data_IF_495882693192
#
_entry.id   IF_495882693192
#
_cell.length_a   1.000
_cell.length_b   1.000
_cell.length_c   1.000
_cell.angle_alpha   90.00
_cell.angle_beta   90.00
_cell.angle_gamma   90.00
#
_symmetry.space_group_name_H-M   'P 1'
#
loop_
_entity.id
_entity.type
_entity.pdbx_description
1 polymer ?
#
# COMPACT_ATOMS: atom_id res chain seq x y z
N UNK A 1 23.01 -5.52 -3.40
CA UNK A 1 21.81 -5.14 -2.23
C UNK A 1 20.12 -5.66 -2.80
N UNK A 2 19.75 -6.12 -1.95
CA UNK A 2 18.50 -6.46 -2.09
C UNK A 2 17.96 -4.87 -1.69
N UNK A 3 17.39 -3.82 -2.55
CA UNK A 3 16.82 -2.84 -2.42
C UNK A 3 15.42 -2.79 -1.41
N UNK A 4 14.68 -4.03 -1.73
CA UNK A 4 13.29 -4.70 -1.20
C UNK A 4 13.69 -4.61 0.03
N UNK A 5 14.85 -5.41 0.75
CA UNK A 5 14.81 -5.75 2.06
C UNK A 5 14.92 -4.05 3.20
N UNK A 6 15.48 -3.35 2.36
CA UNK A 6 15.59 -2.31 3.19
C UNK A 6 14.05 -1.27 3.68
N UNK A 7 14.13 -0.67 4.64
CA UNK A 7 12.79 0.05 5.22
C UNK A 7 12.67 1.45 4.63
N UNK A 8 11.56 1.67 4.14
CA UNK A 8 11.05 2.65 3.31
C UNK A 8 11.75 4.25 3.76
N UNK A 9 12.21 4.42 4.87
CA UNK A 9 12.85 5.99 4.98
C UNK A 9 14.47 5.13 4.95
N UNK A 10 15.08 3.95 4.93
CA UNK A 10 16.56 3.92 4.68
C UNK A 10 16.48 3.90 2.99
N UNK A 11 15.35 3.57 2.21
CA UNK A 11 15.55 3.48 1.01
C UNK A 11 15.26 5.00 0.13
N UNK A 12 14.22 5.56 0.77
CA UNK A 12 14.24 7.08 0.64
C UNK A 12 15.09 7.90 1.03
N UNK A 13 16.30 7.55 1.85
CA UNK A 13 17.44 8.13 2.29
C UNK A 13 18.53 7.60 1.19
N UNK A 14 18.31 7.13 0.31
CA UNK A 14 19.47 6.59 -0.26
C UNK A 14 18.88 6.85 -1.53
N UNK A 15 17.67 7.18 -1.93
CA UNK A 15 17.15 7.47 -3.32
C UNK A 15 17.38 9.38 -3.07
N UNK A 16 17.20 10.01 -1.72
CA UNK A 16 17.92 11.60 -2.03
C UNK A 16 18.77 11.67 -2.00
N UNK A 17 19.87 10.58 -1.81
CA UNK A 17 21.62 10.93 -1.63
C UNK A 17 21.82 10.78 -2.83
N UNK A 18 20.94 9.99 -4.29
CA UNK A 18 21.69 9.79 -5.16
C UNK A 18 22.26 8.39 -5.24
N UNK A 19 22.36 7.84 -4.09
CA UNK A 19 23.20 6.39 -3.98
C UNK A 19 22.38 5.28 -5.07
N UNK A 20 20.65 5.39 -4.71
CA UNK A 20 19.39 4.93 -5.49
C UNK A 20 18.83 5.56 -6.48
N UNK A 21 18.81 5.09 -7.73
CA UNK A 21 18.00 6.01 -8.48
C UNK A 21 16.34 5.62 -8.13
N UNK A 22 15.16 6.28 -8.60
CA UNK A 22 13.50 5.71 -8.22
C UNK A 22 13.73 4.85 -8.87
N UNK A 23 13.92 4.29 -10.45
CA UNK A 23 14.06 3.36 -11.62
C UNK A 23 14.20 1.86 -11.05
N UNK A 24 15.65 2.12 -10.43
CA UNK A 24 16.14 0.65 -9.93
C UNK A 24 15.31 0.49 -8.40
N UNK A 25 14.69 0.93 -7.72
CA UNK A 25 13.84 0.63 -6.69
C UNK A 25 12.24 0.05 -7.21
N UNK A 26 12.26 0.69 -8.11
CA UNK A 26 10.56 0.00 -8.78
C UNK A 26 11.28 -1.36 -9.45
N UNK A 27 12.26 -1.35 -10.01
CA UNK A 27 12.94 -2.20 -11.09
C UNK A 27 12.94 -3.32 -9.59
N UNK A 28 13.60 -3.28 -9.15
CA UNK A 28 13.55 -4.15 -7.46
C UNK A 28 12.18 -4.43 -6.92
N UNK A 29 11.24 -3.71 -6.94
CA UNK A 29 9.98 -4.26 -6.95
C UNK A 29 9.37 -4.92 -7.45
N UNK A 30 9.29 -4.50 -8.68
CA UNK A 30 8.80 -5.67 -9.89
C UNK A 30 9.54 -6.97 -10.21
N UNK A 31 10.91 -6.71 -9.95
CA UNK A 31 11.55 -8.42 -9.95
C UNK A 31 11.11 -9.16 -8.84
N UNK A 32 11.05 -8.82 -7.69
CA UNK A 32 10.41 -9.49 -6.35
C UNK A 32 9.32 -10.23 -6.68
N UNK A 33 7.99 -9.24 -7.23
CA UNK A 33 6.79 -9.20 -7.30
C UNK A 33 6.72 -10.68 -8.75
N UNK A 34 7.67 -10.57 -9.72
CA UNK A 34 8.15 -11.75 -10.88
C UNK A 34 8.07 -12.68 -9.93
N UNK A 35 9.13 -12.95 -9.20
CA UNK A 35 9.80 -13.89 -8.50
C UNK A 35 8.23 -14.67 -7.20
N UNK A 36 7.65 -14.07 -6.76
CA UNK A 36 6.87 -14.87 -5.55
C UNK A 36 5.77 -14.37 -5.79
N UNK A 37 4.81 -13.51 -6.67
CA UNK A 37 4.00 -13.35 -6.36
C UNK A 37 2.52 -14.08 -6.58
N UNK A 38 2.79 -15.37 -8.54
CA UNK A 38 2.59 -16.39 -8.43
C UNK A 38 1.78 -17.55 -7.32
N UNK A 39 2.73 -17.56 -6.12
CA UNK A 39 2.78 -17.88 -4.76
C UNK A 39 1.81 -17.87 -3.98
N UNK A 40 2.01 -16.14 -3.73
CA UNK A 40 1.47 -15.25 -2.27
C UNK A 40 0.49 -14.99 -3.00
N UNK A 41 -0.09 -14.49 -4.08
CA UNK A 41 -1.33 -13.70 -4.71
C UNK A 41 -1.50 -12.61 -3.08
N UNK A 42 -0.85 -11.72 -3.41
CA UNK A 42 -0.57 -10.23 -2.64
C UNK A 42 -1.95 -9.26 -3.12
N UNK A 43 -1.60 -9.13 -4.12
CA UNK A 43 -2.02 -8.21 -5.26
C UNK A 43 -3.38 -8.59 -6.21
N UNK A 44 -4.62 -7.85 -5.89
CA UNK A 44 -5.67 -7.68 -6.96
C UNK A 44 -5.47 -7.55 -8.16
N UNK A 45 -4.10 -6.70 -8.48
CA UNK A 45 -3.44 -5.65 -9.59
C UNK A 45 -2.28 -4.68 -9.36
N UNK A 46 -1.27 -5.50 -10.36
CA UNK A 46 -0.41 -5.33 -10.35
C UNK A 46 -0.11 -4.11 -11.41
N UNK A 47 -0.04 -3.07 -11.47
CA UNK A 47 0.46 -1.92 -12.70
C UNK A 47 1.60 -2.17 -13.59
N UNK A 48 1.21 -1.78 -15.03
CA UNK A 48 2.03 -1.85 -15.95
C UNK A 48 3.44 -1.84 -15.65
N UNK A 49 4.14 -2.10 -15.85
CA UNK A 49 5.44 -1.47 -15.09
C UNK A 49 6.20 -0.66 -16.12
N UNK A 50 6.02 -0.54 -17.47
CA UNK A 50 6.48 0.57 -17.92
C UNK A 50 5.79 2.08 -17.70
N UNK A 51 4.61 2.06 -17.27
CA UNK A 51 3.75 3.23 -16.89
C UNK A 51 3.91 3.70 -15.64
N UNK A 52 4.26 2.58 -14.43
CA UNK A 52 5.24 3.01 -13.20
C UNK A 52 6.62 3.36 -13.42
N UNK A 53 7.47 2.92 -14.40
CA UNK A 53 8.89 3.66 -14.78
C UNK A 53 8.41 4.77 -14.87
N UNK A 54 7.59 5.25 -16.23
CA UNK A 54 7.54 6.48 -16.36
C UNK A 54 7.16 7.49 -15.00
N UNK A 55 6.25 6.82 -14.37
CA UNK A 55 6.20 7.86 -13.06
C UNK A 55 7.96 8.08 -12.00
N UNK A 56 8.19 7.00 -12.19
CA UNK A 56 9.28 7.17 -11.52
C UNK A 56 10.40 7.92 -12.05
N UNK A 57 10.80 8.07 -13.09
CA UNK A 57 11.44 9.06 -13.98
C UNK A 57 10.92 10.58 -13.73
N UNK A 58 10.04 10.48 -13.86
CA UNK A 58 9.64 11.80 -13.24
C UNK A 58 9.20 12.24 -12.36
N UNK A 59 9.05 11.42 -11.72
CA UNK A 59 9.64 11.60 -9.24
C UNK A 59 10.87 11.96 -9.43
N UNK A 60 12.00 11.06 -10.05
CA UNK A 60 13.51 11.31 -9.90
C UNK A 60 13.63 12.43 -10.49
N UNK A 61 13.40 13.73 -11.28
CA UNK A 61 13.17 14.80 -12.14
C UNK A 61 12.84 15.71 -11.07
N UNK A 62 12.14 15.69 -10.30
CA UNK A 62 11.59 16.41 -8.75
C UNK A 62 12.66 16.31 -7.78
N UNK A 63 12.79 15.22 -7.87
CA UNK A 63 13.81 14.91 -6.40
C UNK A 63 15.44 15.29 -6.89
N UNK A 64 15.32 15.59 -8.23
CA UNK A 64 17.29 16.17 -8.23
C UNK A 64 16.72 17.70 -8.39
N UNK A 65 15.57 18.21 -9.07
CA UNK A 65 15.51 19.49 -8.50
C UNK A 65 15.39 20.32 -7.64
N UNK A 66 15.38 19.59 -6.25
CA UNK A 66 15.05 19.35 -5.16
C UNK A 66 13.27 19.94 -4.66
N UNK A 67 12.46 19.48 -5.86
CA UNK A 67 11.12 20.17 -5.55
C UNK A 67 10.16 18.77 -4.48
N UNK A 68 10.97 17.60 -4.80
CA UNK A 68 10.55 16.61 -3.30
C UNK A 68 11.51 16.36 -2.90
N UNK A 69 11.43 16.57 -1.73
CA UNK A 69 12.38 16.37 -0.46
C UNK A 69 12.08 15.15 0.83
N UNK A 70 10.72 14.96 1.09
CA UNK A 70 10.38 13.94 1.60
C UNK A 70 10.78 12.61 1.41
N UNK A 71 10.86 11.95 2.80
CA UNK A 71 11.63 10.65 2.95
C UNK A 71 10.30 9.22 2.45
N UNK A 72 9.48 9.64 1.72
CA UNK A 72 8.73 8.48 0.74
C UNK A 72 8.88 9.02 -0.20
N UNK A 73 9.72 10.42 -1.00
CA UNK A 73 10.09 9.94 -2.72
C UNK A 73 10.79 8.84 -3.40
N UNK A 74 9.79 9.00 -4.10
CA UNK A 74 10.51 7.90 -4.49
C UNK A 74 10.19 6.10 -4.18
N UNK A 75 9.92 5.92 -3.47
CA UNK A 75 9.59 5.02 -2.66
C UNK A 75 8.54 4.25 -3.37
N UNK A 76 8.41 2.67 -3.43
CA UNK A 76 7.66 1.85 -4.04
C UNK A 76 6.29 1.25 -2.90
N UNK A 77 5.34 1.81 -2.94
CA UNK A 77 4.16 1.25 -2.17
C UNK A 77 3.02 0.69 -3.35
N UNK A 78 2.46 -0.35 -2.21
CA UNK A 78 1.36 -0.51 -2.41
C UNK A 78 -0.20 -0.03 -2.20
N UNK A 79 -1.37 -0.02 -2.43
CA UNK A 79 -2.31 0.16 -1.77
C UNK A 79 -3.26 -0.62 -1.55
N UNK A 80 -4.35 -1.14 -0.28
CA UNK A 80 -4.94 -1.86 -0.41
C UNK A 80 -6.40 -1.48 -1.40
N UNK A 81 -6.70 -2.69 -2.08
CA UNK A 81 -7.76 -3.02 -2.70
C UNK A 81 -9.29 -1.68 -2.47
N UNK A 82 -9.80 -1.82 -1.71
CA UNK A 82 -10.76 -0.71 -0.94
C UNK A 82 -10.51 0.93 -1.10
N UNK A 83 -9.26 1.57 -1.47
CA UNK A 83 -9.26 2.67 -1.90
C UNK A 83 -9.01 3.52 -2.93
N UNK A 84 -10.08 4.08 -3.11
CA UNK A 84 -10.38 4.52 -4.68
C UNK A 84 -8.83 5.36 -5.25
N UNK A 85 -8.73 4.67 -6.01
CA UNK A 85 -7.28 5.49 -6.81
C UNK A 85 -8.02 5.83 -8.70
N UNK A 86 -7.68 7.15 -8.58
CA UNK A 86 -8.07 7.48 -10.25
C UNK A 86 -7.99 6.65 -11.19
N UNK A 87 -8.32 6.42 -11.96
CA UNK A 87 -8.76 5.91 -13.00
C UNK A 87 -7.84 4.80 -12.69
N UNK A 88 -7.39 3.79 -11.91
CA UNK A 88 -6.90 2.55 -11.87
C UNK A 88 -8.17 1.25 -11.07
N UNK A 89 -8.17 0.62 -11.47
CA UNK A 89 -9.37 -0.64 -11.26
C UNK A 89 -9.17 -1.17 -9.49
N UNK A 90 -10.48 -0.34 -8.93
CA UNK A 90 -10.72 -0.85 -7.61
C UNK A 90 -12.12 -1.73 -7.14
N UNK A 91 -11.63 -2.74 -7.30
CA UNK A 91 -12.40 -3.65 -6.90
C UNK A 91 -13.21 -4.27 -5.25
N UNK A 92 -12.26 -3.88 -4.37
CA UNK A 92 -12.83 -4.43 -3.00
C UNK A 92 -12.59 -5.82 -3.07
N UNK A 93 -11.84 -6.84 -4.15
CA UNK A 93 -11.84 -7.96 -4.14
C UNK A 93 -12.60 -8.97 -4.61
N UNK A 94 -13.82 -7.90 -4.68
CA UNK A 94 -15.00 -8.70 -5.80
C UNK A 94 -15.45 -8.46 -6.86
N UNK A 95 -16.31 -9.30 -6.98
CA UNK A 95 -16.67 -9.69 -8.92
C UNK A 95 -17.57 -8.34 -8.99
N UNK A 96 -18.41 -7.99 -7.90
CA UNK A 96 -19.36 -6.51 -8.55
C UNK A 96 -18.82 -5.19 -9.09
N UNK A 97 -17.15 -5.11 -8.31
CA UNK A 97 -16.33 -3.73 -8.79
C UNK A 97 -15.68 -4.64 -9.56
N UNK A 98 -15.58 -5.63 -10.41
CA UNK A 98 -14.40 -5.72 -11.05
C UNK A 98 -14.26 -4.79 -12.80
N UNK A 99 -15.39 -4.02 -12.67
CA UNK A 99 -15.07 -2.95 -13.71
C UNK A 99 -14.79 -1.81 -13.35
N UNK A 100 -14.87 -1.28 -12.54
CA UNK A 100 -14.99 0.04 -11.42
C UNK A 100 -13.48 0.88 -11.20
N UNK A 101 -13.67 1.81 -12.30
CA UNK A 101 -12.85 2.85 -12.25
C UNK A 101 -12.83 3.56 -11.60
N UNK A 102 -12.55 4.50 -10.43
CA UNK A 102 -13.34 5.68 -9.93
C UNK A 102 -12.51 6.42 -10.44
N UNK A 103 -13.19 7.57 -10.56
CA UNK A 103 -12.79 9.41 -10.93
C UNK A 103 -12.02 9.84 -10.28
N UNK A 104 -12.08 9.38 -8.92
CA UNK A 104 -11.47 10.23 -7.70
C UNK A 104 -10.05 9.41 -7.20
N UNK A 105 -9.48 10.19 -6.76
CA UNK A 105 -8.79 9.23 -5.29
C UNK A 105 -9.09 9.46 -3.74
N UNK A 106 -8.77 8.65 -2.93
CA UNK A 106 -8.64 8.34 -1.66
C UNK A 106 -7.72 9.51 -0.98
N UNK A 107 -8.51 10.69 -0.28
CA UNK A 107 -7.07 11.25 0.19
C UNK A 107 -5.94 11.24 0.29
N UNK A 108 -5.47 10.09 1.30
CA UNK A 108 -4.43 9.22 1.77
C UNK A 108 -3.65 9.17 0.69
N UNK A 109 -4.12 8.45 -0.84
CA UNK A 109 -3.04 8.35 -1.82
C UNK A 109 -3.32 9.73 -2.16
N UNK A 110 -4.08 10.61 -2.24
CA UNK A 110 -3.60 12.33 -2.91
C UNK A 110 -2.21 12.23 -2.40
N UNK A 111 -2.05 12.11 -0.93
CA UNK A 111 -1.36 12.65 0.18
C UNK A 111 0.09 11.79 -0.72
N UNK A 112 0.74 10.85 -0.09
CA UNK A 112 1.12 9.88 -1.03
C UNK A 112 2.08 9.78 -2.29
N UNK A 113 0.73 10.04 -3.49
CA UNK A 113 1.31 10.97 -4.68
C UNK A 113 2.08 12.19 -4.69
N UNK A 114 1.42 13.21 -3.95
CA UNK A 114 2.24 14.45 -3.54
C UNK A 114 3.39 14.68 -2.84
N UNK A 115 3.59 13.30 -1.96
CA UNK A 115 5.06 13.03 -1.40
C UNK A 115 5.74 12.62 -2.12
N UNK A 116 5.47 12.15 -3.31
CA UNK A 116 6.27 11.69 -4.47
C UNK A 116 6.24 10.07 -4.62
N UNK A 117 5.43 9.31 -3.76
CA UNK A 117 5.38 7.93 -3.38
C UNK A 117 5.50 7.21 -4.95
N UNK A 118 5.64 6.17 -4.63
CA UNK A 118 5.69 5.22 -6.35
C UNK A 118 3.98 4.41 -6.34
N UNK A 119 3.22 4.38 -6.19
CA UNK A 119 1.97 3.24 -6.49
C UNK A 119 2.32 2.50 -7.61
N UNK A 120 2.73 0.96 -6.70
CA UNK A 120 3.38 -0.07 -7.98
C UNK A 120 1.66 -0.87 -8.34
N UNK A 121 0.75 -0.77 -7.20
CA UNK A 121 -0.81 -1.80 -7.46
C UNK A 121 -1.53 -1.52 -6.04
N UNK A 122 -2.41 -2.59 -6.59
CA UNK A 122 -3.66 -2.64 -5.30
C UNK A 122 -3.64 -4.42 -5.20
N UNK A 123 -3.49 -4.21 -3.88
CA UNK A 123 -3.40 -5.24 -2.61
C UNK A 123 -4.95 -6.35 -2.82
N UNK A 124 -4.17 -7.46 -2.61
CA UNK A 124 -5.44 -7.87 -2.21
C UNK A 124 -6.21 -8.11 -0.66
N UNK A 125 -7.40 -8.53 -0.64
CA UNK A 125 -8.19 -8.23 0.73
C UNK A 125 -9.56 -9.44 0.74
N UNK A 126 -10.25 -8.82 1.56
CA UNK A 126 -11.61 -10.11 1.81
C UNK A 126 -12.53 -8.85 0.99
N UNK A 127 -13.21 -9.53 0.74
CA UNK A 127 -14.45 -8.92 -0.58
C UNK A 127 -14.95 -8.07 0.90
N UNK A 128 -15.08 -7.26 0.10
CA UNK A 128 -15.42 -5.49 0.99
C UNK A 128 -15.05 -5.40 2.19
N UNK A 129 -13.71 -5.93 2.56
CA UNK A 129 -12.86 -6.10 4.19
C UNK A 129 -13.57 -6.71 5.08
N UNK A 130 -15.05 -7.48 4.70
CA UNK A 130 -15.70 -8.16 5.50
C UNK A 130 -14.65 -9.76 5.57
N UNK A 131 -13.70 -9.94 6.47
CA UNK A 131 -13.04 -10.74 6.78
C UNK A 131 -11.85 -10.68 7.46
N UNK A 132 -11.12 -11.51 8.18
CA UNK A 132 -10.04 -12.17 8.65
C UNK A 132 -8.83 -12.54 8.66
N UNK A 133 -8.93 -13.01 6.93
CA UNK A 133 -7.92 -14.49 6.52
C UNK A 133 -7.96 -13.80 4.87
N UNK A 134 -8.55 -12.70 4.53
CA UNK A 134 -8.15 -12.99 3.24
C UNK A 134 -8.21 -14.02 2.40
N UNK A 135 -9.33 -15.12 2.23
CA UNK A 135 -9.92 -16.22 1.90
C UNK A 135 -10.98 -16.02 0.70
N UNK A 136 -11.62 -14.43 1.11
CA UNK A 136 -12.94 -14.05 0.85
C UNK A 136 -13.05 -13.82 -0.71
N UNK A 137 -12.07 -13.07 -0.99
CA UNK A 137 -11.35 -12.53 -2.00
C UNK A 137 -11.73 -13.27 -3.42
N UNK A 138 -12.99 -12.91 -4.30
CA UNK A 138 -12.69 -13.25 -5.81
C UNK A 138 -11.63 -13.59 -6.99
N UNK A 139 -10.64 -12.86 -6.74
CA UNK A 139 -9.45 -13.14 -7.14
C UNK A 139 -8.51 -14.02 -6.77
N UNK A 140 -8.92 -15.40 -5.48
CA UNK A 140 -8.26 -15.94 -4.85
C UNK A 140 -8.07 -15.80 -3.65
N UNK A 141 -7.08 -16.83 -2.52
CA UNK A 141 -6.90 -16.78 -1.21
C UNK A 141 -5.60 -15.66 -1.41
N UNK A 142 -5.17 -14.62 -0.50
CA UNK A 142 -3.29 -14.53 -0.09
C UNK A 142 -2.72 -16.15 0.81
N UNK A 143 -1.51 -15.92 0.33
CA UNK A 143 -0.98 -16.96 1.73
C UNK A 143 0.26 -16.08 2.57
N UNK A 144 0.21 -16.29 3.39
CA UNK A 144 1.41 -16.00 4.15
C UNK A 144 2.92 -16.27 4.13
N UNK A 145 3.69 -15.28 3.08
CA UNK A 145 5.00 -15.52 3.10
C UNK A 145 5.76 -16.42 3.74
N UNK A 146 5.85 -16.19 5.11
CA UNK A 146 6.22 -17.63 6.13
C UNK A 146 6.02 -18.59 5.94
N UNK A 147 4.79 -18.84 5.92
CA UNK A 147 4.48 -20.43 5.54
C UNK A 147 3.48 -20.64 4.31
N UNK A 148 3.52 -20.92 3.48
CA UNK A 148 2.55 -20.48 2.37
C UNK A 148 0.68 -21.11 2.48
N UNK A 149 1.27 -22.72 3.59
CA UNK A 149 -0.02 -23.64 4.12
C UNK A 149 -0.79 -22.38 5.18
N UNK A 150 -0.78 -21.39 5.42
CA UNK A 150 -1.50 -20.61 6.66
C UNK A 150 -1.76 -19.18 5.89
N UNK A 151 -2.61 -18.46 6.01
CA UNK A 151 -3.35 -17.43 6.10
C UNK A 151 -2.52 -16.25 6.97
N UNK A 152 -2.40 -15.20 5.94
CA UNK A 152 -2.01 -13.59 6.22
C UNK A 152 -2.73 -13.31 6.96
N UNK A 153 -3.50 -13.79 7.54
CA UNK A 153 -4.95 -12.50 7.96
C UNK A 153 -5.75 -11.56 7.36
N UNK A 154 -6.55 -10.87 7.75
CA UNK A 154 -7.19 -10.09 7.07
C UNK A 154 -8.04 -9.01 8.21
N UNK A 155 -8.71 -7.59 6.95
CA UNK A 155 -8.80 -8.11 6.13
C UNK A 155 -8.03 -7.62 5.11
N UNK A 156 -6.61 -6.49 5.73
CA UNK A 156 -5.58 -6.17 4.65
C UNK A 156 -4.44 -7.29 4.36
N UNK A 157 -4.77 -8.45 4.33
CA UNK A 157 -3.65 -9.56 3.80
C UNK A 157 -2.89 -9.49 2.91
N UNK A 158 -3.08 -8.96 1.65
CA UNK A 158 -2.47 -8.79 0.85
C UNK A 158 -1.29 -7.43 1.13
N UNK A 159 -1.85 -6.66 1.35
CA UNK A 159 -1.09 -5.40 1.73
C UNK A 159 0.30 -6.16 2.54
N UNK A 160 -0.19 -6.74 3.79
CA UNK A 160 0.87 -7.21 5.01
C UNK A 160 1.73 -8.40 4.11
N UNK A 161 1.03 -9.35 3.28
CA UNK A 161 1.71 -10.21 2.87
C UNK A 161 2.73 -9.69 1.63
N UNK A 162 2.25 -8.37 0.99
CA UNK A 162 3.67 -7.87 -0.08
C UNK A 162 4.80 -7.08 0.66
N UNK A 163 4.31 -6.69 1.88
CA UNK A 163 5.42 -6.12 2.59
C UNK A 163 6.27 -6.77 3.20
N UNK A 164 5.88 -8.61 3.73
CA UNK A 164 6.69 -9.38 4.16
C UNK A 164 7.36 -10.11 3.40
N UNK A 165 6.91 -10.10 1.98
CA UNK A 165 7.63 -10.87 0.84
C UNK A 165 8.58 -9.96 0.05
N UNK A 166 8.65 -8.95 0.68
CA UNK A 166 9.67 -7.95 0.00
C UNK A 166 9.01 -7.49 -1.05
N UNK A 167 7.43 -7.17 -2.13
CA UNK A 167 7.32 -6.88 -3.25
C UNK A 167 7.07 -5.44 -3.18
N UNK A 168 7.11 -4.95 -2.13
CA UNK A 168 7.11 -3.28 -1.95
C UNK A 168 7.88 -2.64 -0.48
N UNK A 169 8.14 -1.69 -0.58
CA UNK A 169 8.74 -1.05 0.68
C UNK A 169 7.84 -0.66 1.85
N UNK A 170 6.32 -0.19 1.54
CA UNK A 170 5.65 -0.26 2.65
C UNK A 170 4.42 -0.49 1.78
N UNK A 171 2.87 -0.68 2.65
CA UNK A 171 1.41 -0.31 2.38
C UNK A 171 0.77 0.30 3.05
N UNK A 172 -0.41 0.49 2.14
CA UNK A 172 -1.27 1.10 2.98
C UNK A 172 -2.68 -0.19 3.04
N UNK A 173 -3.17 0.20 4.50
CA UNK A 173 -4.38 -1.28 4.49
C UNK A 173 -5.75 -0.12 5.14
N UNK A 174 -6.66 -0.85 5.56
CA UNK A 174 -7.67 -0.42 6.44
C UNK A 174 -8.20 -1.38 7.61
N UNK A 175 -8.53 -0.51 9.02
CA UNK A 175 -8.55 -1.44 10.03
C UNK A 175 -10.19 -0.92 10.36
N UNK A 176 -11.02 -1.63 10.45
CA UNK A 176 -12.31 -1.20 11.13
C UNK A 176 -12.70 -2.22 12.61
N UNK A 177 -11.99 -3.09 12.57
CA UNK A 177 -11.69 -4.88 14.06
C UNK A 177 -10.96 -5.15 14.02
N UNK A 178 -9.95 -4.91 13.77
CA UNK A 178 -8.14 -5.53 13.50
C UNK A 178 -7.26 -5.50 12.59
N UNK A 179 -8.22 -4.96 10.66
CA UNK A 179 -7.69 -5.39 9.51
C UNK A 179 -6.54 -5.22 8.94
N UNK A 180 -5.93 -4.17 9.89
CA UNK A 180 -4.31 -3.65 9.40
C UNK A 180 -3.76 -4.34 10.39
N UNK A 181 -4.14 -4.54 12.14
CA UNK A 181 -3.13 -4.68 13.28
C UNK A 181 -3.00 -6.18 13.40
N UNK A 182 -4.37 -7.31 13.12
CA UNK A 182 -4.58 -8.38 12.86
C UNK A 182 -3.54 -9.59 11.65
N UNK A 183 -3.59 -9.08 10.62
CA UNK A 183 -2.40 -9.50 9.58
C UNK A 183 -1.30 -8.84 9.95
N UNK A 184 -0.66 -7.70 10.29
CA UNK A 184 0.44 -7.31 10.06
C UNK A 184 1.39 -8.41 11.30
N UNK A 185 0.65 -9.10 12.26
CA UNK A 185 0.88 -9.53 13.84
C UNK A 185 1.17 -11.02 12.95
N UNK A 186 0.20 -11.61 11.76
CA UNK A 186 0.23 -12.88 11.43
C UNK A 186 1.66 -12.82 10.18
N UNK A 187 1.89 -11.66 9.45
CA UNK A 187 2.83 -11.58 8.69
C UNK A 187 4.01 -11.18 8.91
N UNK A 188 4.41 -10.88 10.57
CA UNK A 188 5.63 -10.26 11.02
C UNK A 188 6.18 -8.85 10.79
N UNK A 189 4.88 -8.14 10.07
CA UNK A 189 5.74 -6.64 9.98
C UNK A 189 4.86 -5.87 10.60
N UNK A 190 5.42 -4.42 10.94
CA UNK A 190 4.49 -3.35 11.37
C UNK A 190 3.26 -2.72 10.86
N UNK A 191 1.95 -2.90 11.98
CA UNK A 191 0.56 -1.85 11.21
C UNK A 191 0.42 -0.72 11.97
N UNK A 192 -0.07 -0.42 11.65
CA UNK A 192 -0.85 0.89 12.95
C UNK A 192 -2.53 1.42 12.23
N UNK A 193 -3.16 1.00 13.38
CA UNK A 193 -3.99 1.69 13.37
C UNK A 193 -4.55 2.88 14.08
N UNK A 194 -4.61 3.92 13.48
CA UNK A 194 -4.62 5.40 13.96
C UNK A 194 -5.86 5.67 14.59
N UNK A 195 -5.65 6.49 15.69
CA UNK A 195 -7.20 7.06 15.99
C UNK A 195 -8.01 7.28 14.87
N UNK A 196 -9.29 6.92 15.62
CA UNK A 196 -10.98 7.70 14.33
C UNK A 196 -10.77 8.92 14.03
N UNK A 197 -10.50 9.27 12.68
CA UNK A 197 -10.57 10.63 12.32
C UNK A 197 -8.72 11.48 12.13
N UNK A 198 -7.85 10.87 12.72
CA UNK A 198 -6.75 11.34 12.01
C UNK A 198 -5.60 10.98 10.97
N UNK A 199 -6.66 10.01 9.74
CA UNK A 199 -6.77 10.02 8.35
C UNK A 199 -7.93 10.28 7.62
N UNK A 200 -8.39 10.85 6.91
CA UNK A 200 -9.14 10.84 5.66
C UNK A 200 -9.75 9.65 5.47
N UNK A 201 -11.21 9.37 5.64
CA UNK A 201 -11.69 8.15 4.56
C UNK A 201 -12.06 8.41 3.57
N UNK A 202 -12.49 9.91 2.85
CA UNK A 202 -12.85 10.19 1.99
C UNK A 202 -11.97 9.56 0.92
N UNK A 203 -13.14 8.47 -0.15
CA UNK A 203 -12.05 7.54 -1.11
C UNK A 203 -11.84 5.99 -0.90
N UNK A 204 -12.20 5.72 1.12
CA UNK A 204 -11.95 4.59 1.44
C UNK A 204 -13.90 3.67 0.83
N UNK A 205 -13.43 2.68 0.27
CA UNK A 205 -15.15 1.91 0.37
C UNK A 205 -15.13 1.09 1.70
N UNK A 206 -16.24 1.37 2.33
CA UNK A 206 -16.66 1.53 3.59
C UNK A 206 -17.15 0.20 3.96
N UNK A 207 -16.64 -0.66 5.18
CA UNK A 207 -17.00 -1.38 5.87
C UNK A 207 -17.84 -1.14 6.55
N UNK A 208 -17.54 -0.58 8.23
CA UNK A 208 -17.84 0.25 9.20
C UNK A 208 -17.91 1.75 9.57
N UNK A 209 -18.53 2.51 8.81
CA UNK A 209 -18.11 4.09 8.57
C UNK A 209 -17.48 4.61 9.83
N UNK A 210 -18.35 4.04 10.86
CA UNK A 210 -17.96 4.69 12.51
C UNK A 210 -16.75 4.24 13.50
N UNK A 211 -15.86 3.02 12.47
CA UNK A 211 -15.04 2.20 12.83
C UNK A 211 -13.71 2.27 12.13
N UNK A 212 -14.31 2.40 10.91
CA UNK A 212 -13.09 2.22 9.79
C UNK A 212 -12.16 3.59 9.84
N UNK A 213 -11.20 3.16 9.67
CA UNK A 213 -9.51 3.61 9.71
C UNK A 213 -8.20 3.25 8.68
N UNK A 214 -8.12 4.41 7.70
CA UNK A 214 -6.54 3.74 6.66
C UNK A 214 -5.71 4.00 7.95
N UNK A 215 -4.66 2.97 7.60
CA UNK A 215 -3.14 3.42 8.16
C UNK A 215 -2.22 2.69 7.21
N UNK A 216 -1.16 2.60 7.84
CA UNK A 216 0.47 2.36 6.90
C UNK A 216 0.50 1.15 8.01
N UNK A 217 1.03 -0.38 6.94
CA UNK A 217 2.01 -1.59 7.26
C UNK A 217 3.20 -1.57 6.41
N UNK A 218 4.50 -1.68 7.06
CA UNK A 218 5.57 -1.88 6.95
C UNK A 218 6.40 -2.58 7.53
N UNK A 219 8.14 -2.29 7.24
CA UNK A 219 8.50 -2.69 8.00
C UNK A 219 9.12 -2.53 9.54
N UNK A 220 8.93 -1.67 10.13
CA UNK A 220 8.99 -1.22 11.10
C UNK A 220 8.46 0.15 11.57
N UNK A 221 8.70 0.57 13.20
CA UNK A 221 7.99 1.35 13.46
C UNK A 221 8.20 2.86 13.23
N UNK A 222 9.41 3.10 12.55
CA UNK A 222 9.64 4.78 12.10
C UNK A 222 9.13 4.46 10.40
N UNK A 223 9.27 3.36 10.09
CA UNK A 223 8.46 3.72 8.65
C UNK A 223 6.80 3.94 8.64
N UNK A 224 6.34 3.03 9.79
CA UNK A 224 4.88 3.46 10.06
C UNK A 224 4.61 4.51 10.46
N UNK A 225 5.38 5.17 11.53
CA UNK A 225 5.08 7.03 11.76
C UNK A 225 5.32 8.04 10.96
N UNK A 226 6.48 7.91 9.94
CA UNK A 226 6.81 8.04 8.68
C UNK A 226 5.49 8.25 7.43
N UNK A 227 4.83 7.11 8.00
CA UNK A 227 3.90 7.21 6.39
C UNK A 227 2.52 7.71 7.04
N UNK A 228 2.43 7.18 8.54
CA UNK A 228 1.13 7.89 8.87
C UNK A 228 1.14 9.17 9.13
N UNK A 229 2.21 10.20 9.42
CA UNK A 229 2.62 11.75 9.44
C UNK A 229 2.47 11.87 7.77
N UNK A 230 2.71 10.97 6.40
CA UNK A 230 2.45 11.97 5.01
C UNK A 230 0.61 11.75 5.01
N UNK A 231 0.58 10.77 5.33
CA UNK A 231 -1.24 10.43 4.96
C UNK A 231 -2.00 11.40 6.42
N UNK A 232 -1.83 11.81 7.41
CA UNK A 232 -2.70 12.32 8.26
C UNK A 232 -2.81 13.51 8.09
N UNK A 233 -3.92 13.97 7.53
CA UNK A 233 -4.25 15.38 7.05
C UNK A 233 -5.87 15.54 7.75
N UNK A 234 -6.42 17.21 7.71
CA UNK A 234 -7.63 17.40 8.13
C UNK A 234 -7.68 17.44 6.07
N UNK A 235 -9.04 16.92 5.95
CA UNK A 235 -9.93 16.80 5.09
C UNK A 235 -11.86 17.26 5.01
N UNK A 236 -11.80 18.44 4.64
CA UNK A 236 -13.32 19.32 4.36
C UNK A 236 -14.40 18.19 4.06
N UNK A 237 -13.76 17.00 2.85
CA UNK A 237 -14.97 16.06 2.38
C UNK A 237 -15.46 14.77 3.29
N UNK A 238 -14.51 14.59 5.10
CA UNK A 238 -15.14 13.66 5.82
C UNK A 238 -15.24 14.41 7.00
N UNK A 239 -16.05 14.45 8.02
CA UNK A 239 -16.25 15.26 8.52
C UNK A 239 -15.80 15.08 9.98
N UNK A 240 -15.16 13.74 9.74
CA UNK A 240 -14.42 13.14 11.16
C UNK A 240 -12.88 13.40 10.81
N UNK A 241 -12.90 14.14 9.75
CA UNK A 241 -11.03 14.31 9.94
C UNK A 241 -10.53 15.70 10.89
#
# INVERSE_FOLDING_TARGET
MNLMSLTAVELGKKIKSGEVRVVDAVNAAFDQIEAVEKDINSYVTVYKKEEVLEKAEHIQKLIDEGQLTGPLAGVPVAIKDNMCTRDKLTTCSSKILGNFYPTYSAEAVINLEKAGAVIIGKTNMDEFAMGSTTETSFYGPTKNPWNKEHVPGGSSGGSCAAVAAEECSYALGSDTGGSIRQPSSFCGVTGIKPTYGTVSRYGLIAYGSSLDQIGPVAKDVTDCATILETIASYDSKDSTS
#
